data_IF_065802896539
#
_entry.id   IF_065802896539
#
_cell.length_a   1.000
_cell.length_b   1.000
_cell.length_c   1.000
_cell.angle_alpha   90.00
_cell.angle_beta   90.00
_cell.angle_gamma   90.00
#
_symmetry.space_group_name_H-M   'P 1'
#
loop_
_entity.id
_entity.type
_entity.pdbx_description
1 polymer ?
#
# COMPACT_ATOMS: atom_id res chain seq x y z
N UNK A 1 -46.38 31.01 18.23
CA UNK A 1 -45.72 29.98 17.93
C UNK A 1 -45.24 28.47 18.91
N UNK A 2 -45.70 27.95 18.82
CA UNK A 2 -46.23 26.48 19.86
C UNK A 2 -44.63 25.65 19.57
N UNK A 3 -43.94 25.74 20.37
CA UNK A 3 -42.38 25.56 20.65
C UNK A 3 -43.21 23.74 21.34
N UNK A 4 -43.30 22.55 20.56
CA UNK A 4 -43.48 21.57 21.18
C UNK A 4 -42.07 21.21 20.60
N UNK A 5 -41.44 20.27 21.54
CA UNK A 5 -40.54 19.54 21.57
C UNK A 5 -40.77 18.48 20.86
N UNK A 6 -40.43 18.23 20.17
CA UNK A 6 -40.69 16.66 18.92
C UNK A 6 -39.46 15.71 19.26
N UNK A 7 -40.09 14.34 20.02
CA UNK A 7 -39.16 13.93 20.54
C UNK A 7 -38.66 13.17 19.27
N UNK A 8 -37.40 12.78 19.51
CA UNK A 8 -36.06 11.37 18.69
C UNK A 8 -36.78 10.69 18.17
N UNK A 9 -36.93 10.43 16.86
CA UNK A 9 -37.71 9.23 16.36
C UNK A 9 -36.40 8.05 16.56
N UNK A 10 -36.79 7.18 16.86
CA UNK A 10 -35.37 6.09 16.95
C UNK A 10 -36.18 5.23 16.18
N UNK A 11 -37.16 4.65 15.42
CA UNK A 11 -37.64 4.13 14.84
C UNK A 11 -36.74 3.98 13.43
N UNK A 12 -36.27 5.01 12.81
CA UNK A 12 -35.39 5.05 11.55
C UNK A 12 -34.03 4.54 11.94
N UNK A 13 -33.63 4.03 12.98
CA UNK A 13 -32.13 3.91 13.30
C UNK A 13 -32.01 2.36 12.58
N UNK A 14 -33.42 1.52 12.68
CA UNK A 14 -33.17 0.17 12.04
C UNK A 14 -33.06 0.11 10.84
N UNK A 15 -33.20 0.80 9.79
CA UNK A 15 -32.75 1.36 8.31
C UNK A 15 -31.10 1.05 8.21
N UNK A 16 -30.43 1.02 9.49
CA UNK A 16 -28.99 1.37 9.09
C UNK A 16 -28.50 -0.54 8.54
N UNK A 17 -28.44 -0.83 7.46
CA UNK A 17 -28.13 -1.70 6.54
C UNK A 17 -26.42 -1.64 6.28
N UNK A 18 -25.44 -2.80 6.82
CA UNK A 18 -24.24 -2.50 6.79
C UNK A 18 -24.07 -2.20 5.28
N UNK A 19 -22.65 -1.50 4.66
CA UNK A 19 -22.58 -1.11 3.20
C UNK A 19 -22.59 -2.47 2.78
N UNK A 20 -23.39 -2.76 1.76
CA UNK A 20 -23.16 -4.06 0.83
C UNK A 20 -21.87 -3.89 0.39
N UNK A 21 -20.45 -5.17 0.46
CA UNK A 21 -19.15 -4.64 -0.07
C UNK A 21 -19.40 -4.64 -1.61
N UNK A 22 -19.06 -3.25 -1.81
CA UNK A 22 -18.90 -3.59 -3.91
C UNK A 22 -18.13 -4.36 -4.23
N UNK A 23 -18.70 -4.70 -4.69
CA UNK A 23 -17.99 -6.03 -6.08
C UNK A 23 -16.66 -5.24 -6.73
N UNK A 24 -15.44 -6.51 -6.83
CA UNK A 24 -14.67 -6.25 -7.25
C UNK A 24 -14.43 -5.40 -8.52
N UNK A 25 -15.79 -5.43 -8.94
CA UNK A 25 -15.56 -4.79 -10.59
C UNK A 25 -14.46 -3.96 -11.28
N UNK A 26 -14.19 -2.68 -10.46
CA UNK A 26 -13.56 -1.81 -10.70
C UNK A 26 -12.31 -1.52 -9.84
N UNK A 27 -11.70 -2.22 -9.90
CA UNK A 27 -10.50 -1.90 -9.06
C UNK A 27 -8.87 -1.00 -9.65
N UNK A 28 -9.38 -1.27 -11.12
CA UNK A 28 -8.58 -0.58 -11.97
C UNK A 28 -8.93 1.21 -12.61
N UNK A 29 -10.31 1.05 -12.58
CA UNK A 29 -10.78 2.29 -13.11
C UNK A 29 -10.91 3.33 -11.32
N UNK A 30 -10.93 3.06 -10.31
CA UNK A 30 -10.92 3.66 -9.22
C UNK A 30 -9.33 4.24 -9.03
N UNK A 31 -8.22 3.36 -9.53
CA UNK A 31 -6.80 3.49 -8.72
C UNK A 31 -6.73 4.80 -9.89
N UNK A 32 -7.32 4.85 -10.99
CA UNK A 32 -7.01 5.77 -11.97
C UNK A 32 -7.75 7.19 -11.85
N UNK A 33 -8.82 7.46 -10.96
CA UNK A 33 -9.29 8.45 -10.80
C UNK A 33 -8.62 8.68 -9.35
N UNK A 34 -8.46 8.38 -8.42
CA UNK A 34 -7.62 8.33 -7.55
C UNK A 34 -6.38 8.56 -7.57
N UNK A 35 -5.56 8.49 -8.44
CA UNK A 35 -4.24 9.21 -9.02
C UNK A 35 -4.85 10.60 -9.56
N UNK A 36 -5.81 10.68 -10.67
CA UNK A 36 -6.04 12.30 -11.05
C UNK A 36 -6.64 12.97 -10.32
N UNK A 37 -7.27 12.44 -9.19
CA UNK A 37 -7.79 13.29 -7.61
C UNK A 37 -7.08 13.88 -6.60
N UNK A 38 -5.77 12.70 -6.76
CA UNK A 38 -5.11 13.03 -5.81
C UNK A 38 -3.81 14.05 -5.62
N UNK A 39 -4.61 15.59 -4.20
CA UNK A 39 -3.58 15.97 -4.21
C UNK A 39 -2.25 16.33 -4.13
N UNK A 40 -1.75 17.32 -4.81
CA UNK A 40 -0.17 17.61 -5.61
C UNK A 40 0.39 17.55 -4.32
N UNK A 41 0.31 17.76 -2.67
CA UNK A 41 0.70 17.07 -1.60
C UNK A 41 1.20 15.92 -1.69
N UNK A 42 0.88 14.92 -1.87
CA UNK A 42 1.17 13.11 -2.19
C UNK A 42 2.39 13.39 -3.34
N UNK A 43 3.56 13.30 -3.15
CA UNK A 43 4.41 13.04 -4.16
C UNK A 43 4.27 11.22 -3.68
N UNK A 44 4.45 10.93 -5.32
CA UNK A 44 4.42 9.28 -5.71
C UNK A 44 5.23 8.88 -4.76
N UNK A 45 5.31 7.51 -4.02
CA UNK A 45 6.14 7.01 -3.88
C UNK A 45 7.21 6.37 -5.04
N UNK A 46 8.45 6.33 -5.28
CA UNK A 46 9.18 5.89 -6.26
C UNK A 46 9.87 4.43 -6.17
N UNK A 47 8.68 3.70 -4.49
CA UNK A 47 9.33 2.24 -4.61
C UNK A 47 8.30 1.55 -5.80
N UNK A 48 8.95 0.54 -6.10
CA UNK A 48 9.14 -0.66 -6.60
C UNK A 48 9.19 -1.65 -6.27
N UNK A 49 8.07 -2.37 -6.47
CA UNK A 49 8.11 -4.65 -5.79
C UNK A 49 8.95 -4.92 -6.90
N UNK A 50 9.70 -5.57 -6.65
CA UNK A 50 10.65 -7.03 -7.75
C UNK A 50 10.38 -8.38 -7.04
N UNK A 51 10.00 -9.33 -7.17
CA UNK A 51 9.59 -10.78 -7.07
C UNK A 51 10.95 -11.51 -7.62
N UNK A 52 11.91 -11.64 -6.87
CA UNK A 52 13.12 -12.60 -6.90
C UNK A 52 12.83 -14.11 -6.65
N UNK A 53 13.31 -15.03 -7.71
CA UNK A 53 12.92 -16.45 -7.58
C UNK A 53 14.25 -17.03 -7.77
N UNK A 54 14.80 -17.75 -6.20
CA UNK A 54 16.37 -18.37 -6.41
C UNK A 54 16.02 -19.33 -5.20
N UNK A 55 17.21 -20.21 -5.06
CA UNK A 55 17.42 -21.32 -4.06
C UNK A 55 17.15 -20.63 -2.76
N UNK A 56 16.22 -21.73 -1.55
CA UNK A 56 16.79 -21.05 -0.71
C UNK A 56 18.03 -20.80 -0.03
N UNK A 57 18.89 -21.46 0.00
CA UNK A 57 20.02 -20.85 -0.02
C UNK A 57 21.08 -19.84 -0.55
N UNK A 58 20.69 -18.86 -1.22
CA UNK A 58 20.96 -17.97 -2.12
C UNK A 58 20.40 -16.95 -0.81
N UNK A 59 19.06 -16.95 -0.84
CA UNK A 59 17.77 -16.08 -0.21
C UNK A 59 18.58 -16.26 1.13
N UNK A 60 18.52 -16.43 1.83
CA UNK A 60 19.13 -16.66 3.15
C UNK A 60 20.30 -16.26 2.85
N UNK A 61 21.58 -16.63 2.46
CA UNK A 61 22.84 -15.89 2.09
C UNK A 61 22.31 -14.43 1.86
N UNK A 62 21.98 -13.69 1.40
CA UNK A 62 21.32 -12.54 1.00
C UNK A 62 20.92 -11.38 2.43
N UNK A 63 20.41 -12.21 2.89
CA UNK A 63 19.09 -11.93 4.38
C UNK A 63 20.13 -11.48 5.00
N UNK A 64 21.34 -12.40 5.67
CA UNK A 64 21.95 -12.54 6.72
C UNK A 64 23.13 -11.35 6.31
N UNK A 65 23.66 -11.80 4.88
CA UNK A 65 24.74 -10.47 4.71
C UNK A 65 23.72 -8.65 4.92
N UNK A 66 22.65 -8.66 4.17
CA UNK A 66 22.23 -7.43 4.72
C UNK A 66 21.95 -7.07 6.15
N UNK A 67 21.61 -8.02 6.79
CA UNK A 67 21.60 -7.77 8.31
C UNK A 67 22.78 -7.83 9.44
N UNK A 68 24.02 -8.31 8.83
CA UNK A 68 25.47 -8.22 9.55
C UNK A 68 25.87 -6.83 9.19
N UNK A 69 25.25 -6.06 8.02
CA UNK A 69 25.99 -4.59 7.72
C UNK A 69 24.41 -3.38 8.25
N UNK A 70 23.22 -4.32 8.28
CA UNK A 70 22.61 -3.19 8.78
C UNK A 70 21.99 -2.69 7.61
N UNK A 71 21.86 -3.41 6.18
CA UNK A 71 21.30 -2.50 5.16
C UNK A 71 19.82 -2.63 4.83
N UNK A 72 19.08 -2.43 4.78
CA UNK A 72 17.70 -2.39 3.81
C UNK A 72 18.19 -3.07 2.72
N UNK A 73 16.86 -4.42 2.25
CA UNK A 73 17.10 -5.12 1.06
C UNK A 73 17.35 -4.74 -0.23
N UNK A 74 16.67 -3.46 -0.78
CA UNK A 74 17.10 -2.48 -1.62
C UNK A 74 18.19 -1.98 -1.30
N UNK A 75 18.51 -0.85 -0.94
CA UNK A 75 19.88 -0.52 -0.54
C UNK A 75 21.35 -1.73 -0.48
N UNK A 76 20.81 -2.32 -0.09
CA UNK A 76 21.96 -3.71 -0.27
C UNK A 76 22.09 -4.06 -1.33
N UNK A 77 20.63 -4.11 -2.43
CA UNK A 77 20.51 -4.84 -3.53
C UNK A 77 21.40 -3.83 -4.74
N UNK A 78 21.03 -2.45 -4.03
CA UNK A 78 21.83 -1.57 -5.08
C UNK A 78 23.29 -1.45 -5.04
N UNK A 79 24.00 -1.87 -3.75
CA UNK A 79 25.54 -2.06 -3.36
C UNK A 79 25.64 -3.21 -4.22
N UNK A 80 25.09 -4.25 -3.89
CA UNK A 80 25.85 -5.20 -5.10
C UNK A 80 25.97 -5.02 -6.58
N UNK A 81 25.06 -4.23 -7.15
CA UNK A 81 24.53 -4.09 -8.54
C UNK A 81 25.83 -3.04 -8.87
N UNK A 82 26.04 -2.60 -8.06
CA UNK A 82 26.98 -0.75 -8.15
C UNK A 82 28.41 -1.64 -8.27
N UNK A 83 28.93 -2.79 -7.01
CA UNK A 83 30.09 -3.97 -7.14
C UNK A 83 30.31 -4.04 -8.48
N UNK A 84 29.14 -4.73 -9.02
CA UNK A 84 29.48 -6.06 -10.43
C UNK A 84 29.43 -4.72 -11.26
N UNK A 85 28.99 -3.74 -11.29
CA UNK A 85 29.32 -2.75 -12.50
C UNK A 85 30.81 -1.97 -12.61
N UNK A 86 31.62 -2.66 -11.32
CA UNK A 86 33.00 -1.50 -10.76
C UNK A 86 34.10 -3.24 -11.00
N UNK A 87 33.35 -4.39 -11.65
CA UNK A 87 33.94 -5.72 -11.74
C UNK A 87 34.11 -5.86 -13.00
N UNK A 88 33.23 -5.35 -14.57
CA UNK A 88 33.52 -4.80 -15.62
C UNK A 88 34.95 -3.86 -16.05
#
# INVERSE_FOLDING_TARGET
MSTERKPLNFSELNDFKPRQAKSSFNTVERKEIDRATTFPSREQSDEAQINIKTSVAIINRFKLMAKQERYRHGDFLEILMNAYKQSD
#
